data_IF_617082717993
#
_entry.id   IF_617082717993
#
_cell.length_a   1.000
_cell.length_b   1.000
_cell.length_c   1.000
_cell.angle_alpha   90.00
_cell.angle_beta   90.00
_cell.angle_gamma   90.00
#
_symmetry.space_group_name_H-M   'P 1'
#
loop_
_entity.id
_entity.type
_entity.pdbx_description
1 polymer ?
#
# COMPACT_ATOMS: atom_id res chain seq x y z
N UNK A 1 30.25 5.50 -21.81
CA UNK A 1 30.12 5.11 -20.54
C UNK A 1 28.78 3.68 -20.74
N UNK A 2 29.09 2.92 -20.02
CA UNK A 2 28.21 1.82 -20.39
C UNK A 2 27.32 1.25 -19.21
N UNK A 3 25.98 1.45 -18.91
CA UNK A 3 25.30 1.10 -18.33
C UNK A 3 25.04 -0.51 -17.80
N UNK A 4 25.52 -1.51 -16.97
CA UNK A 4 25.57 -2.80 -16.29
C UNK A 4 24.04 -2.61 -15.78
N UNK A 5 23.48 -3.34 -16.66
CA UNK A 5 21.92 -4.46 -16.65
C UNK A 5 22.40 -5.40 -15.42
N UNK A 6 22.32 -5.24 -14.19
CA UNK A 6 22.65 -6.50 -13.22
C UNK A 6 21.22 -7.69 -13.15
N UNK A 7 21.70 -8.43 -14.42
CA UNK A 7 20.11 -9.24 -14.56
C UNK A 7 19.94 -10.52 -13.03
N UNK A 8 18.59 -10.48 -12.66
CA UNK A 8 18.40 -11.41 -11.31
C UNK A 8 19.65 -12.46 -11.06
N UNK A 9 19.66 -12.74 -10.20
CA UNK A 9 20.61 -14.07 -10.28
C UNK A 9 19.69 -15.26 -10.30
N UNK A 10 19.92 -16.27 -11.55
CA UNK A 10 19.20 -17.22 -11.94
C UNK A 10 18.95 -18.32 -10.50
N UNK A 11 18.32 -18.22 -10.18
CA UNK A 11 17.85 -18.89 -8.82
C UNK A 11 17.08 -18.51 -7.53
N UNK A 12 16.42 -17.25 -7.46
CA UNK A 12 15.54 -16.89 -6.59
C UNK A 12 14.31 -16.88 -7.48
N UNK A 13 13.37 -17.28 -6.49
CA UNK A 13 12.06 -17.13 -6.54
C UNK A 13 11.19 -15.59 -6.53
N UNK A 14 10.21 -15.43 -7.64
CA UNK A 14 10.10 -13.99 -8.16
C UNK A 14 9.55 -13.62 -6.45
N UNK A 15 10.33 -12.32 -6.36
CA UNK A 15 9.30 -12.10 -4.80
C UNK A 15 8.08 -11.39 -5.26
N UNK A 16 7.02 -11.62 -4.11
CA UNK A 16 5.21 -11.71 -4.24
C UNK A 16 5.16 -10.09 -3.12
N UNK A 17 4.50 -9.29 -3.75
CA UNK A 17 4.15 -8.04 -2.95
C UNK A 17 2.34 -8.22 -2.91
N UNK A 18 1.62 -7.87 -1.83
CA UNK A 18 0.63 -7.31 -1.93
C UNK A 18 0.17 -5.97 -1.40
N UNK A 19 -0.63 -5.03 -2.57
CA UNK A 19 -0.67 -3.83 -3.04
C UNK A 19 -2.33 -4.00 -1.80
N UNK A 20 -2.61 -3.07 -1.07
CA UNK A 20 -3.88 -2.86 -0.30
C UNK A 20 -4.41 -1.55 0.12
N UNK A 21 -5.50 -1.16 -1.18
CA UNK A 21 -5.58 0.27 -1.26
C UNK A 21 -7.32 0.58 -0.08
N UNK A 22 -7.03 1.39 0.48
CA UNK A 22 -7.97 2.28 1.19
C UNK A 22 -9.09 2.82 0.57
N UNK A 23 -10.26 3.27 1.15
CA UNK A 23 -11.66 3.66 -0.01
C UNK A 23 -10.95 5.21 -0.03
N UNK A 24 -11.22 5.48 -1.73
CA UNK A 24 -11.78 6.67 -1.38
C UNK A 24 -10.67 7.90 -2.13
N UNK A 25 -9.22 7.50 -2.59
CA UNK A 25 -8.37 8.51 -2.87
C UNK A 25 -8.21 8.00 -4.27
N UNK A 26 -8.04 8.54 -5.86
CA UNK A 26 -7.84 8.58 -6.68
C UNK A 26 -6.05 8.72 -7.37
N UNK A 27 -5.65 9.62 -6.46
CA UNK A 27 -4.08 9.36 -5.98
C UNK A 27 -3.68 7.99 -6.17
N UNK A 28 -3.92 7.51 -5.12
CA UNK A 28 -3.16 6.13 -4.34
C UNK A 28 -3.81 5.30 -5.59
N UNK A 29 -5.03 5.35 -5.90
CA UNK A 29 -5.00 4.27 -7.39
C UNK A 29 -4.11 4.05 -8.60
N UNK A 30 -4.47 5.21 -8.95
CA UNK A 30 -3.37 5.90 -10.01
C UNK A 30 -2.00 5.32 -9.53
N UNK A 31 -1.63 5.98 -8.22
CA UNK A 31 -0.22 5.36 -8.21
C UNK A 31 -0.16 3.92 -7.92
N UNK A 32 -0.73 3.18 -7.14
CA UNK A 32 -0.72 1.51 -7.02
C UNK A 32 -0.55 1.67 -8.74
N UNK A 33 -1.71 1.26 -9.56
CA UNK A 33 -1.28 1.07 -10.89
C UNK A 33 -0.13 0.91 -11.72
N UNK A 34 0.73 2.67 -11.39
CA UNK A 34 1.80 2.61 -11.94
C UNK A 34 2.77 1.94 -11.11
N UNK A 35 2.76 2.00 -10.05
CA UNK A 35 3.52 1.13 -9.06
C UNK A 35 3.32 -0.52 -9.66
N UNK A 36 2.53 -1.30 -9.91
CA UNK A 36 2.29 -2.33 -10.40
C UNK A 36 2.77 -2.41 -11.52
N UNK A 37 2.56 -1.65 -12.59
CA UNK A 37 2.97 -1.80 -13.61
C UNK A 37 4.68 -1.98 -13.45
N UNK A 38 5.49 -1.20 -12.94
CA UNK A 38 6.75 -0.82 -12.68
C UNK A 38 7.60 -2.32 -12.00
N UNK A 39 6.50 -2.51 -11.25
CA UNK A 39 7.04 -3.84 -10.13
C UNK A 39 6.87 -5.16 -10.97
N UNK A 40 6.23 -5.07 -11.83
CA UNK A 40 5.73 -6.28 -12.66
C UNK A 40 6.63 -6.66 -13.35
N UNK A 41 7.24 -5.15 -14.65
CA UNK A 41 7.99 -5.23 -15.38
C UNK A 41 9.42 -5.64 -14.82
N UNK A 42 9.29 -5.80 -14.07
CA UNK A 42 10.29 -6.07 -13.05
C UNK A 42 10.60 -7.65 -12.35
N UNK A 43 9.77 -8.21 -13.02
CA UNK A 43 9.75 -9.79 -12.35
C UNK A 43 9.11 -9.74 -11.36
N UNK A 44 8.78 -8.86 -10.46
CA UNK A 44 7.89 -9.01 -9.21
C UNK A 44 6.15 -9.37 -9.37
N UNK A 45 6.05 -10.47 -8.61
CA UNK A 45 4.77 -11.06 -8.78
C UNK A 45 3.81 -10.07 -7.70
N UNK A 46 2.31 -9.07 -7.99
CA UNK A 46 1.91 -8.10 -7.65
C UNK A 46 0.58 -8.69 -7.50
N UNK A 47 0.33 -8.70 -6.19
CA UNK A 47 -1.34 -8.83 -6.16
C UNK A 47 -2.30 -7.37 -5.37
N UNK A 48 -2.95 -7.22 -6.38
CA UNK A 48 -3.91 -5.73 -5.59
C UNK A 48 -5.14 -6.53 -5.45
N UNK A 49 -5.28 -5.92 -3.46
CA UNK A 49 -6.55 -5.98 -3.20
C UNK A 49 -7.35 -4.27 -3.43
N UNK A 50 -8.28 -4.96 -3.91
CA UNK A 50 -8.72 -3.80 -3.93
C UNK A 50 -10.66 -4.00 -4.54
N UNK A 51 -11.65 -3.31 -4.27
CA UNK A 51 -12.88 -3.15 -4.48
C UNK A 51 -13.37 -3.46 -5.98
N UNK A 52 -14.22 -3.52 -6.92
CA UNK A 52 -14.35 -4.09 -8.18
C UNK A 52 -14.39 -2.81 -8.90
N UNK A 53 -15.08 -1.58 -8.07
CA UNK A 53 -14.79 -0.35 -8.72
C UNK A 53 -13.72 0.04 -8.89
N UNK A 54 -12.69 -0.39 -8.50
CA UNK A 54 -11.49 0.63 -7.92
C UNK A 54 -10.75 -0.62 -9.37
N UNK A 55 -10.99 -1.62 -9.70
CA UNK A 55 -9.92 -2.71 -10.45
C UNK A 55 -11.02 -1.93 -11.90
N UNK A 56 -11.97 -1.51 -12.10
CA UNK A 56 -12.84 -1.44 -13.12
C UNK A 56 -12.31 -0.27 -13.86
N UNK A 57 -11.99 0.74 -12.44
CA UNK A 57 -11.25 2.14 -12.98
C UNK A 57 -9.96 2.44 -13.30
N UNK A 58 -9.52 1.83 -13.11
CA UNK A 58 -7.87 1.71 -12.49
C UNK A 58 -6.94 0.80 -13.26
N UNK A 59 -7.74 -0.33 -14.01
CA UNK A 59 -7.31 -1.55 -14.58
C UNK A 59 -5.95 -2.14 -13.91
N UNK A 60 -6.05 -2.45 -12.61
CA UNK A 60 -4.54 -3.15 -12.12
C UNK A 60 -4.12 -4.75 -12.48
N UNK A 61 -4.91 -5.31 -13.54
CA UNK A 61 -4.74 -6.35 -14.24
C UNK A 61 -4.41 -6.16 -15.31
N UNK A 62 -4.89 -5.22 -15.91
CA UNK A 62 -3.64 -4.73 -17.30
C UNK A 62 -2.81 -4.40 -17.09
N UNK A 63 -2.04 -4.39 -15.95
CA UNK A 63 -0.59 -4.58 -15.57
C UNK A 63 0.50 -5.26 -15.86
N UNK A 64 -0.46 -6.66 -15.41
CA UNK A 64 0.35 -7.82 -15.30
C UNK A 64 -0.14 -8.45 -13.78
N UNK A 65 -0.89 -7.61 -13.28
CA UNK A 65 -1.04 -7.88 -11.73
C UNK A 65 -2.32 -8.71 -11.83
N UNK A 66 -1.83 -9.67 -10.60
CA UNK A 66 -3.38 -10.08 -10.09
C UNK A 66 -3.97 -9.20 -9.63
N UNK A 67 -5.66 -9.33 -9.22
CA UNK A 67 -6.34 -8.70 -9.02
C UNK A 67 -7.55 -9.35 -8.04
N UNK A 68 -7.19 -9.48 -6.49
CA UNK A 68 -8.55 -9.88 -5.74
C UNK A 68 -9.47 -8.84 -5.10
N UNK A 69 -10.84 -9.04 -5.70
CA UNK A 69 -11.68 -8.27 -4.24
C UNK A 69 -11.72 -8.38 -2.88
N UNK A 70 -11.58 -6.84 -2.09
CA UNK A 70 -11.87 -6.84 -0.75
C UNK A 70 -12.34 -5.57 -0.79
N UNK A 71 -13.55 -5.98 -0.10
CA UNK A 71 -14.41 -4.57 -0.11
C UNK A 71 -13.74 -3.43 1.08
N UNK A 72 -14.74 -2.50 1.20
CA UNK A 72 -13.63 -1.81 1.94
C UNK A 72 -13.51 -2.02 3.53
N UNK A 73 -14.17 -2.88 4.02
CA UNK A 73 -14.90 -3.04 5.14
C UNK A 73 -13.73 -3.67 6.02
N UNK A 74 -13.73 -3.12 7.21
CA UNK A 74 -13.06 -4.17 8.75
C UNK A 74 -13.45 -5.48 9.14
N UNK A 75 -14.78 -5.75 8.34
CA UNK A 75 -15.70 -6.92 8.96
C UNK A 75 -14.20 -8.02 8.82
N UNK A 76 -15.01 -9.42 10.05
CA UNK A 76 -13.51 -10.41 9.87
C UNK A 76 -13.39 -11.28 8.75
N UNK A 77 -15.08 -11.09 7.51
CA UNK A 77 -14.52 -11.67 6.69
C UNK A 77 -13.47 -11.37 5.16
N UNK A 78 -13.66 -9.73 5.60
CA UNK A 78 -12.75 -8.62 4.51
C UNK A 78 -11.31 -9.27 5.12
N UNK A 79 -11.40 -9.10 6.80
CA UNK A 79 -9.16 -9.17 6.99
C UNK A 79 -9.29 -10.96 6.82
N UNK A 80 -10.30 -11.54 6.87
CA UNK A 80 -9.93 -13.14 6.69
C UNK A 80 -9.42 -13.46 5.09
N UNK A 81 -10.38 -12.76 3.96
CA UNK A 81 -9.91 -12.74 2.78
C UNK A 81 -8.54 -11.98 2.54
N UNK A 82 -8.05 -10.79 3.53
CA UNK A 82 -6.42 -10.13 2.97
C UNK A 82 -5.93 -11.17 3.48
N UNK A 83 -6.07 -11.76 4.74
CA UNK A 83 -5.18 -12.83 5.53
C UNK A 83 -4.70 -13.77 4.46
N UNK A 84 -5.65 -14.62 4.02
CA UNK A 84 -5.61 -15.57 2.54
C UNK A 84 -4.55 -15.10 1.60
N UNK A 85 -4.99 -13.40 0.81
CA UNK A 85 -3.75 -13.34 0.13
C UNK A 85 -2.31 -13.13 0.47
N UNK A 86 -2.17 -12.72 1.86
CA UNK A 86 -1.33 -12.44 2.49
C UNK A 86 -0.37 -13.72 2.84
N UNK A 87 -0.79 -14.69 2.32
CA UNK A 87 0.18 -16.02 3.27
C UNK A 87 1.32 -15.80 2.23
N UNK A 88 1.48 -15.38 1.12
CA UNK A 88 2.59 -16.20 0.31
C UNK A 88 3.24 -14.84 0.05
N UNK A 89 2.73 -13.41 0.37
CA UNK A 89 3.57 -12.21 0.49
C UNK A 89 4.61 -12.06 1.44
N UNK A 90 5.96 -11.62 0.14
CA UNK A 90 7.21 -11.25 1.11
C UNK A 90 6.98 -9.80 1.72
N UNK A 91 5.85 -8.96 1.32
CA UNK A 91 6.10 -7.47 1.41
C UNK A 91 4.35 -7.23 1.20
N UNK A 92 3.73 -6.68 2.30
CA UNK A 92 2.74 -5.80 2.15
C UNK A 92 2.49 -4.06 1.93
N UNK A 93 2.15 -3.66 1.31
CA UNK A 93 2.29 -2.51 0.86
C UNK A 93 0.48 -1.98 1.13
N UNK A 94 0.55 -1.16 2.00
CA UNK A 94 -0.76 -0.51 2.42
C UNK A 94 -1.03 0.88 2.47
N UNK A 95 -2.31 1.22 1.30
CA UNK A 95 -2.35 2.54 1.50
C UNK A 95 -3.33 3.29 1.83
N UNK A 96 -2.96 4.15 2.87
CA UNK A 96 -4.34 5.19 3.69
C UNK A 96 -4.72 4.27 4.95
N UNK A 97 -4.48 4.85 5.60
CA UNK A 97 -5.23 4.62 7.19
C UNK A 97 -5.80 2.93 7.44
N UNK A 98 -6.86 3.23 6.77
CA UNK A 98 -8.24 2.50 6.69
C UNK A 98 -7.24 0.86 6.21
N UNK A 99 -6.84 0.73 5.12
CA UNK A 99 -6.16 -0.30 4.73
C UNK A 99 -5.08 -0.37 5.43
N UNK A 100 -4.09 0.29 5.91
CA UNK A 100 -3.13 -0.13 6.80
C UNK A 100 -3.11 -0.73 7.97
N UNK A 101 -4.59 -0.43 8.99
CA UNK A 101 -5.28 -1.18 9.87
C UNK A 101 -5.76 -2.62 9.61
N UNK A 102 -6.41 -2.74 8.44
CA UNK A 102 -6.70 -4.08 7.97
C UNK A 102 -5.50 -5.24 8.09
N UNK A 103 -4.95 -4.39 7.18
CA UNK A 103 -3.34 -5.05 6.34
C UNK A 103 -2.66 -5.50 7.98
N UNK A 104 -2.45 -4.47 8.68
CA UNK A 104 -2.29 -5.03 10.20
C UNK A 104 -2.52 -5.94 11.38
N UNK A 105 -4.09 -6.15 10.83
CA UNK A 105 -5.05 -6.92 11.53
C UNK A 105 -4.88 -8.48 10.56
N UNK A 106 -4.69 -8.55 9.31
CA UNK A 106 -4.41 -9.52 8.40
C UNK A 106 -3.13 -10.16 8.96
N UNK A 107 -1.76 -9.32 9.06
CA UNK A 107 -0.92 -9.65 9.10
C UNK A 107 -0.48 -10.12 10.58
N UNK A 108 -1.34 -10.39 11.70
CA UNK A 108 -1.16 -10.31 13.01
C UNK A 108 -0.78 -11.68 12.78
N UNK A 109 0.90 -11.89 14.18
CA UNK A 109 1.25 -13.11 14.22
C UNK A 109 1.98 -13.53 13.00
N UNK A 110 2.64 -12.76 11.92
CA UNK A 110 2.97 -12.86 10.61
C UNK A 110 4.50 -12.03 10.80
N UNK A 111 5.91 -12.46 10.60
CA UNK A 111 6.53 -12.31 9.97
C UNK A 111 6.92 -11.25 8.64
N UNK A 112 5.51 -11.29 7.67
CA UNK A 112 5.35 -10.40 6.76
C UNK A 112 5.93 -8.77 6.99
N UNK A 113 7.28 -8.41 6.43
CA UNK A 113 7.07 -6.89 6.64
C UNK A 113 5.67 -5.95 6.16
N UNK A 114 5.24 -5.11 7.16
CA UNK A 114 4.09 -4.15 6.44
C UNK A 114 4.75 -2.62 6.50
N UNK A 115 4.29 -2.37 4.84
CA UNK A 115 4.93 -0.84 4.28
C UNK A 115 3.79 0.31 4.62
N UNK A 116 3.81 0.76 4.99
CA UNK A 116 2.15 2.14 4.56
C UNK A 116 2.73 3.11 4.32
N UNK A 117 1.63 3.03 3.23
CA UNK A 117 2.03 4.99 3.13
C UNK A 117 0.63 5.62 3.34
N UNK A 118 1.12 6.84 4.07
CA UNK A 118 0.81 7.75 4.75
C UNK A 118 -0.12 8.81 3.96
N UNK A 119 -1.49 9.54 3.74
CA UNK A 119 -1.87 10.47 3.17
C UNK A 119 -2.36 11.78 4.23
N UNK A 120 -2.08 12.55 4.04
CA UNK A 120 -3.10 13.97 4.80
C UNK A 120 -4.86 13.34 5.00
N UNK A 121 -5.01 13.60 6.10
CA UNK A 121 -6.17 13.28 6.40
C UNK A 121 -7.13 14.76 6.57
N UNK A 122 -8.32 14.78 6.44
CA UNK A 122 -9.15 16.11 6.52
C UNK A 122 -8.94 15.87 8.13
N UNK A 123 -9.10 17.23 8.65
CA UNK A 123 -9.41 17.59 9.67
C UNK A 123 -10.56 16.96 10.53
N UNK A 124 -10.20 16.05 11.47
CA UNK A 124 -11.75 15.33 11.64
C UNK A 124 -11.62 15.88 13.33
N UNK A 125 -13.05 16.31 14.06
CA UNK A 125 -12.83 16.73 15.51
C UNK A 125 -13.60 15.63 16.45
N UNK A 126 -13.97 15.81 17.89
CA UNK A 126 -14.51 15.09 18.50
C UNK A 126 -14.52 13.44 18.71
N UNK A 127 -15.13 12.48 18.79
CA UNK A 127 -14.68 11.28 19.23
C UNK A 127 -14.34 10.23 18.00
N UNK A 128 -14.66 10.97 16.47
CA UNK A 128 -13.98 10.53 15.80
C UNK A 128 -12.32 10.62 15.83
N UNK A 129 -11.80 11.66 16.07
CA UNK A 129 -10.77 11.81 15.97
C UNK A 129 -9.57 11.53 17.01
N UNK A 130 -10.47 10.93 17.90
CA UNK A 130 -9.20 9.84 19.15
C UNK A 130 -9.65 8.60 18.52
N UNK A 131 -10.41 8.02 17.45
CA UNK A 131 -10.42 6.87 17.30
C UNK A 131 -9.65 6.82 16.35
N UNK A 132 -9.69 7.63 15.33
CA UNK A 132 -8.48 7.53 14.24
C UNK A 132 -6.70 8.07 14.45
N UNK A 133 -6.81 8.56 15.90
CA UNK A 133 -5.23 8.73 16.75
C UNK A 133 -5.06 7.60 17.00
N UNK A 134 -5.87 6.52 17.28
CA UNK A 134 -5.90 4.75 18.12
C UNK A 134 -5.23 4.00 16.82
N UNK A 135 -6.10 3.94 15.36
CA UNK A 135 -5.53 3.69 14.65
C UNK A 135 -4.43 3.71 14.08
N UNK A 136 -4.40 4.90 13.93
CA UNK A 136 -2.84 5.71 13.58
C UNK A 136 -1.66 4.86 14.57
N UNK A 137 -1.71 5.00 15.95
CA UNK A 137 -1.06 4.04 16.86
C UNK A 137 -0.75 2.76 16.19
N UNK A 138 -1.99 2.33 16.02
CA UNK A 138 -1.97 0.82 16.04
C UNK A 138 -0.88 0.51 14.82
N UNK A 139 -1.30 1.07 13.46
CA UNK A 139 -1.10 0.86 12.47
C UNK A 139 0.52 1.54 12.14
N UNK A 140 1.13 2.63 12.65
CA UNK A 140 2.77 3.25 13.46
C UNK A 140 3.53 1.90 13.72
N UNK A 141 2.77 1.42 15.16
CA UNK A 141 3.67 0.37 15.69
C UNK A 141 3.94 -1.23 15.27
N UNK A 142 2.87 -1.36 14.45
CA UNK A 142 2.85 -2.51 13.61
C UNK A 142 3.53 -2.31 11.95
N UNK A 143 3.60 -1.39 11.62
CA UNK A 143 4.58 -0.87 10.05
C UNK A 143 5.96 -1.15 10.64
N UNK A 144 6.84 -1.42 9.86
CA UNK A 144 8.29 -2.20 8.87
C UNK A 144 8.58 -0.84 8.96
N UNK A 145 7.68 -0.06 8.03
CA UNK A 145 8.26 1.21 7.41
C UNK A 145 7.25 2.07 7.11
N UNK A 146 7.21 3.30 8.03
CA UNK A 146 5.88 4.14 7.37
C UNK A 146 6.30 5.14 6.55
N UNK A 147 5.68 5.59 5.32
CA UNK A 147 5.97 6.78 4.14
C UNK A 147 5.10 7.99 4.77
N UNK A 148 5.98 9.15 5.00
CA UNK A 148 4.94 10.13 4.60
C UNK A 148 5.04 10.91 3.70
N UNK A 149 3.91 11.41 2.72
CA UNK A 149 4.23 12.20 1.45
C UNK A 149 5.11 13.81 1.88
N UNK A 150 4.73 14.00 3.59
CA UNK A 150 5.25 15.57 3.47
C UNK A 150 6.59 14.93 5.24
N UNK A 151 6.91 15.94 4.92
CA UNK A 151 8.02 15.71 6.61
C UNK A 151 7.18 16.11 7.84
N UNK A 152 5.62 16.96 7.65
CA UNK A 152 5.26 17.06 9.11
C UNK A 152 4.02 15.28 9.60
N UNK A 153 4.03 14.65 7.84
CA UNK A 153 3.67 13.12 7.75
C UNK A 153 4.85 12.59 8.68
N UNK A 154 6.19 12.55 8.10
CA UNK A 154 6.86 11.57 8.71
C UNK A 154 7.25 11.83 10.36
N UNK A 155 7.01 12.69 10.89
CA UNK A 155 7.09 13.42 12.00
C UNK A 155 6.56 12.77 13.22
N UNK A 156 4.85 13.56 12.61
CA UNK A 156 3.76 12.75 12.95
C UNK A 156 3.95 10.90 13.19
N UNK A 157 4.24 10.45 12.35
CA UNK A 157 4.90 8.96 11.95
C UNK A 157 5.40 8.84 13.41
N UNK A 158 6.85 9.34 13.76
CA UNK A 158 7.36 8.78 14.88
C UNK A 158 6.59 9.14 16.08
N UNK A 159 6.03 10.36 16.31
CA UNK A 159 5.11 10.73 17.46
C UNK A 159 4.30 9.68 17.47
N UNK A 160 3.78 9.09 16.59
CA UNK A 160 2.77 7.69 16.86
C UNK A 160 3.15 6.40 17.27
N UNK A 161 4.26 6.15 16.89
CA UNK A 161 5.35 5.19 17.57
C UNK A 161 5.97 4.45 16.11
N UNK A 162 6.55 4.99 15.06
CA UNK A 162 6.83 3.90 14.13
C UNK A 162 7.86 3.73 14.26
N UNK A 163 8.48 2.64 13.81
CA UNK A 163 9.95 2.20 14.41
C UNK A 163 10.78 2.67 12.97
N UNK A 164 10.72 2.81 11.95
CA UNK A 164 11.21 3.52 10.84
C UNK A 164 10.13 4.59 9.82
N UNK A 165 10.10 5.87 9.83
CA UNK A 165 9.51 7.23 9.37
C UNK A 165 10.35 7.50 8.29
N UNK A 166 9.70 7.50 7.04
CA UNK A 166 10.71 7.93 5.33
C UNK A 166 9.73 8.87 5.09
N UNK A 167 10.56 10.07 4.02
CA UNK A 167 9.31 10.59 3.19
C UNK A 167 9.67 10.35 2.13
N UNK A 168 8.58 9.60 1.35
CA UNK A 168 8.41 9.26 -0.13
C UNK A 168 7.96 10.44 -1.05
N UNK A 169 8.73 10.45 -1.43
CA UNK A 169 7.85 11.71 -2.90
C UNK A 169 7.13 10.96 -3.73
N UNK A 170 5.49 10.80 -3.83
CA UNK A 170 4.98 10.28 -4.39
C UNK A 170 4.86 10.88 -5.82
N UNK A 171 6.10 10.12 -6.74
CA UNK A 171 5.77 10.78 -8.07
C UNK A 171 4.39 10.68 -8.59
N UNK A 172 3.96 11.90 -8.97
CA UNK A 172 2.89 11.48 -9.40
C UNK A 172 3.26 11.43 -11.49
N UNK A 173 2.13 10.23 -11.66
CA UNK A 173 2.83 10.66 -13.15
C UNK A 173 2.41 12.43 -13.73
N UNK A 174 3.31 12.66 -14.93
CA UNK A 174 3.08 13.84 -15.73
C UNK A 174 2.25 13.67 -16.12
N UNK A 175 1.03 14.80 -16.53
CA UNK A 175 0.04 14.97 -17.07
C UNK A 175 0.39 14.34 -18.41
N UNK A 176 -0.41 13.36 -19.18
CA UNK A 176 -0.49 12.79 -20.18
C UNK A 176 -1.06 13.91 -21.49
N UNK A 177 0.06 14.83 -22.44
CA UNK A 177 -0.46 16.22 -22.86
C UNK A 177 -1.71 15.70 -23.58
N UNK A 178 -2.47 16.61 -23.68
CA UNK A 178 -3.78 16.22 -24.76
C UNK A 178 -3.25 15.83 -26.04
N UNK A 179 -4.09 15.27 -26.49
CA UNK A 179 -3.54 14.81 -28.23
C UNK A 179 -5.10 15.93 -28.52
N UNK A 180 -3.99 16.95 -29.91
CA UNK A 180 -5.15 17.69 -30.45
C UNK A 180 -5.45 16.50 -31.60
#
# INVERSE_FOLDING_TARGET
MTAASSNSPHGQSPLRTVQVLGGGNATSSTHVRSLAAGLVARGVRVTVCAPFEAERTYDFSGTGAAHVHVPRSSDPGSVAALRWVCTHADLVHAHGLHASFRAALALSGRRTPLVVTWHDRAHTDGPRAHFLRLLERRVAKAATVVFGTTSALVDRARRTGARDARLAAVALPAPRPASD
#
